data_IF_521792014084
#
_entry.id   IF_521792014084
#
_cell.length_a   1.000
_cell.length_b   1.000
_cell.length_c   1.000
_cell.angle_alpha   90.00
_cell.angle_beta   90.00
_cell.angle_gamma   90.00
#
_symmetry.space_group_name_H-M   'P 1'
#
loop_
_entity.id
_entity.type
_entity.pdbx_description
1 polymer ?
#
# COMPACT_ATOMS: atom_id res chain seq x y z
N UNK A 1 2.82 12.93 8.22
CA UNK A 1 2.36 11.68 7.94
C UNK A 1 2.78 10.61 7.14
N UNK A 2 3.73 11.18 6.38
CA UNK A 2 4.04 10.23 5.33
C UNK A 2 3.48 9.72 3.97
N UNK A 3 1.65 10.19 3.91
CA UNK A 3 0.92 10.14 2.89
C UNK A 3 0.68 11.42 1.97
N UNK A 4 0.30 10.95 0.31
CA UNK A 4 0.44 12.10 -0.12
C UNK A 4 -0.96 11.62 -0.89
N UNK A 5 -1.91 12.33 -1.29
CA UNK A 5 -3.01 11.93 -1.77
C UNK A 5 -3.00 12.86 -3.17
N UNK A 6 -3.28 12.00 -4.22
CA UNK A 6 -3.22 12.37 -5.51
C UNK A 6 -4.82 12.11 -6.22
N UNK A 7 -5.46 12.65 -7.58
CA UNK A 7 -6.42 12.04 -8.31
C UNK A 7 -5.68 11.26 -9.44
N UNK A 8 -6.37 9.95 -10.38
CA UNK A 8 -5.83 9.81 -10.69
C UNK A 8 -6.82 8.44 -11.53
N UNK A 9 -6.38 7.88 -12.59
CA UNK A 9 -6.73 6.89 -12.69
C UNK A 9 -6.47 5.57 -12.31
N UNK A 10 -6.78 3.98 -12.38
CA UNK A 10 -5.73 2.64 -12.41
C UNK A 10 -4.75 2.78 -13.31
N UNK A 11 -4.70 3.28 -14.24
CA UNK A 11 -3.24 3.25 -15.28
C UNK A 11 -2.55 4.26 -14.69
N UNK A 12 -2.71 5.12 -13.86
CA UNK A 12 -1.90 6.30 -12.77
C UNK A 12 -1.37 5.36 -11.68
N UNK A 13 -2.33 4.51 -10.92
CA UNK A 13 -1.89 3.67 -9.82
C UNK A 13 -0.52 2.69 -10.43
N UNK A 14 -1.03 1.80 -11.77
CA UNK A 14 0.03 0.81 -12.44
C UNK A 14 1.38 1.35 -12.45
N UNK A 15 0.98 3.23 -13.48
CA UNK A 15 2.41 3.89 -13.87
C UNK A 15 3.02 4.18 -12.44
N UNK A 16 2.26 4.44 -10.94
CA UNK A 16 3.33 4.60 -9.74
C UNK A 16 3.62 3.63 -8.99
N UNK A 17 3.38 2.25 -9.29
CA UNK A 17 4.19 1.24 -8.83
C UNK A 17 5.25 0.67 -9.09
N UNK A 18 5.48 1.03 -11.38
CA UNK A 18 6.15 1.04 -11.42
C UNK A 18 7.61 2.23 -11.22
N UNK A 19 7.00 3.49 -11.00
CA UNK A 19 7.83 4.33 -11.13
C UNK A 19 8.34 5.04 -10.08
N UNK A 20 7.38 5.08 -9.04
CA UNK A 20 7.57 5.40 -7.78
C UNK A 20 9.24 5.13 -6.60
N UNK A 21 10.25 5.98 -6.74
CA UNK A 21 10.91 5.74 -5.96
C UNK A 21 11.33 5.67 -4.69
N UNK A 22 10.67 6.96 -3.95
CA UNK A 22 10.46 7.00 -2.61
C UNK A 22 9.25 6.65 -1.83
N UNK A 23 8.05 6.35 -2.96
CA UNK A 23 7.29 5.79 -1.89
C UNK A 23 7.35 4.32 -1.83
N UNK A 24 6.95 4.02 -0.37
CA UNK A 24 6.52 2.75 -0.25
C UNK A 24 5.36 1.42 -0.43
N UNK A 25 4.04 2.35 -1.36
CA UNK A 25 3.08 1.78 -1.40
C UNK A 25 2.04 2.66 -2.07
N UNK A 26 1.83 1.79 -3.66
CA UNK A 26 0.27 2.64 -4.01
C UNK A 26 -1.09 2.55 -3.01
N UNK A 27 -1.50 2.97 -2.57
CA UNK A 27 -3.37 2.76 -2.08
C UNK A 27 -4.30 3.82 -2.84
N UNK A 28 -5.32 2.24 -3.59
CA UNK A 28 -6.59 2.77 -4.31
C UNK A 28 -7.22 3.51 -2.59
N UNK A 29 -7.99 4.46 -2.32
CA UNK A 29 -8.91 5.09 -1.31
C UNK A 29 -10.12 4.66 -2.26
N UNK A 30 -11.34 4.04 -1.69
CA UNK A 30 -12.42 3.30 -1.54
C UNK A 30 -13.62 4.31 -1.53
N UNK A 31 -13.02 4.69 0.70
CA UNK A 31 -14.37 5.59 1.50
C UNK A 31 -13.28 6.28 2.37
N UNK A 32 -14.09 7.19 2.95
CA UNK A 32 -13.85 8.15 3.51
C UNK A 32 -14.69 8.46 4.35
N UNK A 33 -14.80 8.32 6.03
CA UNK A 33 -16.33 8.52 6.53
C UNK A 33 -16.31 8.84 7.88
N UNK A 34 -16.69 9.52 8.92
CA UNK A 34 -16.66 9.38 10.26
C UNK A 34 -16.98 8.02 10.93
N UNK A 35 -16.37 7.82 12.01
CA UNK A 35 -16.45 6.28 12.34
C UNK A 35 -16.10 6.36 13.88
N UNK A 36 -16.94 7.13 15.17
CA UNK A 36 -17.28 6.95 16.23
C UNK A 36 -17.28 5.96 16.93
N UNK A 37 -18.04 5.17 16.41
CA UNK A 37 -18.40 3.74 16.74
C UNK A 37 -18.53 3.06 15.87
N UNK A 38 -18.63 1.47 16.35
CA UNK A 38 -18.58 0.43 15.51
C UNK A 38 -19.89 -0.10 14.57
N UNK A 39 -21.20 0.49 15.23
CA UNK A 39 -22.34 1.00 13.92
C UNK A 39 -21.47 1.24 12.58
N UNK A 40 -21.50 3.22 13.24
CA UNK A 40 -21.18 4.14 12.23
C UNK A 40 -19.54 3.44 11.10
N UNK A 41 -18.82 2.65 11.52
CA UNK A 41 -18.03 1.89 10.72
C UNK A 41 -18.39 0.56 10.12
N UNK A 42 -18.94 -0.19 10.76
CA UNK A 42 -20.07 -1.27 10.06
C UNK A 42 -20.76 -0.84 8.42
N UNK A 43 -21.48 0.45 8.90
CA UNK A 43 -22.47 0.91 7.65
C UNK A 43 -21.59 1.64 6.64
N UNK A 44 -20.70 2.48 7.26
CA UNK A 44 -19.72 3.06 6.13
C UNK A 44 -18.55 1.82 5.58
N UNK A 45 -18.60 1.02 5.77
CA UNK A 45 -17.79 -0.04 5.19
C UNK A 45 -18.81 -1.04 4.14
N UNK A 46 -19.94 -0.83 5.02
CA UNK A 46 -21.04 -1.72 4.16
C UNK A 46 -21.78 -0.83 2.57
N UNK A 47 -21.51 0.60 2.87
CA UNK A 47 -21.91 1.29 1.42
C UNK A 47 -21.23 1.18 0.78
N UNK A 48 -19.74 0.75 0.32
CA UNK A 48 -18.41 0.30 -0.31
C UNK A 48 -18.83 -0.29 -1.42
N UNK A 49 -19.39 -0.33 -3.02
CA UNK A 49 -19.41 -1.12 -3.38
C UNK A 49 -17.60 -2.35 -3.54
N UNK A 50 -18.08 -3.48 -2.85
CA UNK A 50 -16.72 -3.96 -2.77
C UNK A 50 -16.90 -4.93 -4.30
N UNK A 51 -17.85 -5.33 -5.08
CA UNK A 51 -17.97 -6.43 -5.75
C UNK A 51 -17.67 -5.28 -7.18
N UNK A 52 -16.74 -3.78 -7.16
CA UNK A 52 -16.27 -3.36 -8.34
C UNK A 52 -14.87 -3.71 -8.33
N UNK A 53 -14.03 -4.13 -7.03
CA UNK A 53 -13.09 -4.41 -7.28
C UNK A 53 -12.49 -6.13 -6.87
N UNK A 54 -13.19 -6.31 -5.84
CA UNK A 54 -13.46 -7.65 -5.70
C UNK A 54 -13.95 -8.74 -6.44
N UNK A 55 -13.26 -9.83 -6.86
CA UNK A 55 -14.07 -11.27 -7.29
C UNK A 55 -14.44 -12.21 -6.43
N UNK A 56 -15.65 -12.68 -6.95
CA UNK A 56 -16.17 -13.85 -5.29
C UNK A 56 -15.47 -14.73 -4.92
N UNK A 57 -14.40 -14.78 -5.26
CA UNK A 57 -12.97 -16.13 -4.59
C UNK A 57 -11.84 -14.79 -3.95
N UNK A 58 -12.28 -13.99 -4.14
CA UNK A 58 -11.04 -13.06 -3.31
C UNK A 58 -10.72 -13.45 -2.18
N UNK A 59 -9.13 -13.46 -1.74
CA UNK A 59 -8.99 -13.57 -0.60
C UNK A 59 -8.75 -12.16 0.17
N UNK A 60 -9.25 -11.42 1.20
CA UNK A 60 -9.15 -9.80 1.72
C UNK A 60 -8.93 -9.75 3.04
N UNK A 61 -7.56 -10.18 3.04
CA UNK A 61 -7.29 -9.88 4.61
C UNK A 61 -7.33 -8.06 5.04
N UNK A 62 -7.60 -8.09 6.02
CA UNK A 62 -7.79 -6.89 6.72
C UNK A 62 -6.57 -6.44 7.39
N UNK A 63 -6.27 -5.14 7.49
CA UNK A 63 -4.74 -4.68 7.99
C UNK A 63 -4.97 -3.11 8.11
N UNK A 64 -4.69 -2.39 9.59
CA UNK A 64 -4.92 -1.20 9.37
C UNK A 64 -3.94 -0.60 10.98
N UNK A 65 -4.28 0.51 11.37
CA UNK A 65 -4.35 1.08 12.42
C UNK A 65 -5.00 2.06 13.15
N UNK A 66 -5.48 2.42 14.18
CA UNK A 66 -5.93 3.76 14.85
C UNK A 66 -5.20 4.14 15.36
N UNK A 67 -5.18 5.48 15.62
CA UNK A 67 -4.86 6.65 16.19
C UNK A 67 -5.51 7.58 16.77
N UNK A 68 -5.48 8.16 18.15
CA UNK A 68 -6.52 9.61 18.05
C UNK A 68 -8.00 9.09 18.43
N UNK A 69 -8.87 7.65 18.09
CA UNK A 69 -10.09 7.50 17.52
C UNK A 69 -10.54 6.99 19.53
N UNK A 70 -11.79 7.15 19.17
CA UNK A 70 -12.90 5.79 20.23
C UNK A 70 -12.41 4.99 19.75
N UNK A 71 -12.68 4.01 18.43
CA UNK A 71 -12.34 2.73 18.07
C UNK A 71 -10.53 2.74 18.04
N UNK A 72 -10.56 2.64 19.55
CA UNK A 72 -8.91 2.17 19.52
C UNK A 72 -8.55 0.75 19.61
N UNK A 73 -9.52 0.06 19.33
CA UNK A 73 -9.00 -1.64 19.24
C UNK A 73 -8.85 -2.12 17.86
N UNK A 74 -7.53 -1.94 17.03
CA UNK A 74 -7.21 -3.01 16.08
C UNK A 74 -7.77 -3.65 15.63
N UNK A 75 -8.06 -5.24 16.44
CA UNK A 75 -8.57 -6.36 16.02
C UNK A 75 -10.00 -6.12 16.03
N UNK A 76 -10.27 -5.41 16.75
CA UNK A 76 -11.97 -5.35 17.01
C UNK A 76 -12.69 -4.65 15.74
N UNK A 77 -11.80 -3.39 15.11
CA UNK A 77 -11.68 -2.77 14.18
C UNK A 77 -11.96 -3.38 12.66
N UNK A 78 -10.87 -4.29 12.73
CA UNK A 78 -10.23 -5.36 11.57
C UNK A 78 -11.51 -6.91 11.27
N UNK A 79 -12.30 -7.11 12.23
CA UNK A 79 -13.65 -7.94 12.47
C UNK A 79 -14.92 -7.30 12.16
N UNK A 80 -14.76 -5.90 12.33
CA UNK A 80 -16.02 -5.21 11.81
C UNK A 80 -15.94 -5.32 10.48
N UNK A 81 -15.36 -4.73 10.13
CA UNK A 81 -14.71 -4.32 8.52
C UNK A 81 -14.71 -5.63 7.78
N UNK A 82 -14.16 -6.80 8.32
CA UNK A 82 -14.01 -8.06 7.74
C UNK A 82 -15.88 -8.19 7.42
N UNK A 83 -16.50 -7.92 8.42
CA UNK A 83 -18.06 -8.88 8.49
C UNK A 83 -18.50 -7.73 7.73
N UNK A 84 -18.73 -6.15 7.77
CA UNK A 84 -19.40 -5.32 7.19
C UNK A 84 -19.07 -5.86 5.33
N UNK A 85 -17.97 -5.96 5.11
CA UNK A 85 -17.15 -6.40 3.39
C UNK A 85 -17.85 -7.77 3.52
N UNK A 86 -18.26 -8.97 3.96
CA UNK A 86 -18.75 -10.37 3.85
C UNK A 86 -20.27 -9.82 3.75
N UNK A 87 -20.84 -8.92 4.52
CA UNK A 87 -22.09 -8.33 4.52
C UNK A 87 -23.02 -8.08 3.15
N UNK A 88 -21.59 -7.26 2.76
CA UNK A 88 -22.16 -6.36 1.08
C UNK A 88 -22.06 -7.47 0.36
N UNK A 89 -20.93 -8.77 0.12
CA UNK A 89 -20.71 -9.18 -0.88
C UNK A 89 -21.79 -10.59 -0.91
N UNK A 90 -22.33 -10.67 0.15
CA UNK A 90 -23.10 -11.66 0.24
C UNK A 90 -24.84 -11.34 -0.45
N UNK A 91 -24.98 -9.87 0.22
CA UNK A 91 -26.04 -9.20 -0.50
C UNK A 91 -25.76 -9.16 -2.14
N UNK A 92 -24.93 -9.29 -2.97
CA UNK A 92 -24.68 -8.69 -4.38
C UNK A 92 -24.39 -9.82 -5.07
N UNK A 93 -23.59 -11.23 -4.22
CA UNK A 93 -23.27 -12.16 -5.08
C UNK A 93 -24.39 -13.96 -4.83
N UNK A 94 -25.37 -13.10 -3.90
CA UNK A 94 -26.23 -14.64 -3.26
C UNK A 94 -25.50 -15.67 -2.60
N UNK A 95 -24.67 -15.25 -2.09
CA UNK A 95 -24.04 -16.27 -1.67
C UNK A 95 -23.59 -16.10 0.21
N UNK A 96 -23.92 -17.63 0.50
CA UNK A 96 -24.14 -17.53 2.49
C UNK A 96 -22.32 -17.23 2.56
N UNK A 97 -21.03 -18.19 1.93
CA UNK A 97 -20.06 -18.21 2.46
C UNK A 97 -19.32 -17.85 0.88
N UNK A 98 -17.89 -17.64 1.38
CA UNK A 98 -17.11 -17.27 0.64
C UNK A 98 -15.43 -17.98 0.79
N UNK A 99 -15.08 -18.94 -0.25
CA UNK A 99 -13.27 -19.62 0.49
C UNK A 99 -12.75 -19.12 0.58
N UNK A 100 -12.39 -17.64 -0.39
CA UNK A 100 -10.98 -16.59 0.07
C UNK A 100 -9.65 -17.93 -0.58
N UNK A 101 -10.07 -18.33 -1.37
CA UNK A 101 -8.97 -19.31 -2.19
C UNK A 101 -8.46 -18.57 -3.44
N UNK A 102 -8.68 -17.62 -3.59
CA UNK A 102 -8.39 -16.63 -4.86
C UNK A 102 -7.22 -15.95 -4.66
N UNK A 103 -6.85 -15.08 -5.64
CA UNK A 103 -5.77 -13.81 -5.13
C UNK A 103 -6.24 -12.64 -4.51
N UNK A 104 -5.10 -12.93 -3.67
CA UNK A 104 -4.87 -11.86 -2.52
C UNK A 104 -4.81 -10.08 -2.28
N UNK A 105 -6.45 -9.44 -2.22
CA UNK A 105 -6.77 -8.09 -1.99
C UNK A 105 -6.29 -7.89 -0.73
N UNK A 106 -4.97 -7.12 -0.03
CA UNK A 106 -4.64 -6.44 1.06
C UNK A 106 -5.98 -5.30 0.93
N UNK A 107 -6.94 -5.32 2.00
CA UNK A 107 -7.51 -3.83 2.39
C UNK A 107 -6.95 -3.66 3.76
N UNK A 108 -6.84 -2.53 3.58
CA UNK A 108 -5.96 -1.25 4.14
C UNK A 108 -7.03 -0.38 5.08
N UNK A 109 -7.23 -0.47 6.34
CA UNK A 109 -7.85 0.67 6.86
C UNK A 109 -6.93 1.50 7.80
N UNK A 110 -7.06 2.80 8.16
CA UNK A 110 -6.85 4.38 9.13
C UNK A 110 -7.73 4.59 9.77
N UNK A 111 -7.87 4.36 10.61
CA UNK A 111 -8.98 5.51 11.50
C UNK A 111 -7.85 6.31 12.50
N UNK A 112 -7.66 7.88 12.02
CA UNK A 112 -7.33 9.10 12.41
C UNK A 112 -8.37 10.05 12.95
N UNK A 113 -8.31 10.53 14.35
CA UNK A 113 -9.70 11.30 15.01
C UNK A 113 -10.29 11.02 14.64
N UNK A 114 -11.20 10.10 14.92
CA UNK A 114 -12.75 9.20 14.09
C UNK A 114 -12.75 8.92 12.74
N UNK A 115 -11.71 9.44 11.74
CA UNK A 115 -12.29 9.60 10.68
C UNK A 115 -11.64 8.04 9.57
N UNK A 116 -12.46 7.55 9.78
CA UNK A 116 -11.94 5.98 8.58
C UNK A 116 -11.74 6.30 7.26
N UNK A 117 -10.69 6.16 6.68
CA UNK A 117 -10.20 5.41 5.43
C UNK A 117 -9.96 4.32 5.12
N UNK A 118 -10.09 3.92 4.27
CA UNK A 118 -10.34 2.38 3.50
C UNK A 118 -9.81 2.49 2.10
N UNK A 119 -8.41 1.48 1.83
CA UNK A 119 -7.43 1.75 0.68
C UNK A 119 -7.43 -0.18 0.44
N UNK A 120 -7.80 -0.34 -1.29
CA UNK A 120 -7.22 -1.32 -1.69
C UNK A 120 -5.59 -1.20 -1.84
N UNK A 121 -4.35 -1.72 -1.38
CA UNK A 121 -3.38 -1.86 -1.40
C UNK A 121 -3.09 -2.61 -3.09
N UNK A 122 -3.01 -1.74 -3.78
CA UNK A 122 -1.92 -2.15 -5.27
C UNK A 122 -0.88 -2.48 -5.49
N UNK A 123 0.15 -2.26 -4.60
CA UNK A 123 1.51 -2.70 -4.56
C UNK A 123 1.99 -4.10 -4.55
N UNK A 124 0.79 -5.12 -3.66
CA UNK A 124 1.51 -5.88 -3.40
C UNK A 124 2.25 -6.51 -2.48
N UNK A 125 3.68 -6.94 -2.49
CA UNK A 125 4.58 -6.65 -1.85
C UNK A 125 5.47 -4.72 -1.99
N UNK A 126 5.85 -4.33 -0.82
CA UNK A 126 6.55 -2.98 -0.55
C UNK A 126 7.41 -2.70 -1.36
N UNK A 127 7.23 -1.47 -2.40
CA UNK A 127 7.47 -1.12 -3.28
C UNK A 127 9.50 -0.83 -3.15
N UNK A 128 9.82 -0.76 -2.12
CA UNK A 128 10.77 -0.91 -1.64
C UNK A 128 11.76 -2.29 -2.00
N UNK A 129 11.00 -3.29 -2.24
CA UNK A 129 11.88 -4.71 -2.98
C UNK A 129 11.70 -4.88 -4.24
N UNK A 130 12.80 -4.00 -4.80
CA UNK A 130 13.10 -3.83 -6.04
C UNK A 130 13.42 -5.40 -6.66
N UNK A 131 13.78 -6.32 -6.23
CA UNK A 131 13.61 -7.52 -7.26
C UNK A 131 15.54 -7.81 -7.52
N UNK A 132 16.33 -6.88 -7.08
CA UNK A 132 17.69 -6.77 -7.69
C UNK A 132 18.15 -7.44 -6.25
N UNK A 133 17.93 -7.44 -5.25
CA UNK A 133 18.96 -7.65 -3.83
C UNK A 133 19.01 -10.10 -4.63
N UNK A 134 19.92 -10.32 -4.52
CA UNK A 134 19.85 -11.89 -4.94
C UNK A 134 20.80 -12.35 -3.42
N UNK A 135 21.11 -11.31 -2.66
CA UNK A 135 21.50 -12.46 -1.05
C UNK A 135 20.85 -11.15 0.15
N UNK A 136 20.25 -11.66 0.75
CA UNK A 136 20.20 -10.95 1.81
C UNK A 136 21.40 -10.46 2.81
N UNK A 137 21.23 -9.40 3.01
CA UNK A 137 22.57 -8.56 4.02
C UNK A 137 21.88 -8.30 5.20
N UNK A 138 22.37 -8.59 6.46
CA UNK A 138 21.83 -8.13 7.70
C UNK A 138 21.12 -6.72 7.72
N UNK A 139 20.20 -6.27 8.07
CA UNK A 139 19.85 -4.68 7.70
C UNK A 139 19.95 -3.82 7.05
N UNK A 140 20.10 -4.00 5.86
CA UNK A 140 19.84 -3.20 4.54
C UNK A 140 19.33 -1.90 4.69
N UNK A 141 20.39 -0.78 4.35
CA UNK A 141 19.13 0.45 3.86
C UNK A 141 18.10 0.08 2.88
N UNK A 142 17.11 0.54 3.15
CA UNK A 142 15.77 -0.02 2.24
C UNK A 142 16.13 1.51 0.66
N UNK A 143 15.83 0.56 -0.21
CA UNK A 143 15.78 1.11 -1.56
C UNK A 143 15.19 2.73 -1.75
N UNK A 144 13.93 2.41 -1.15
CA UNK A 144 12.81 3.76 -1.21
C UNK A 144 13.91 4.56 -0.47
N UNK A 145 14.46 4.71 0.63
CA UNK A 145 15.35 5.79 1.43
C UNK A 145 16.44 6.00 0.15
N UNK A 146 17.08 5.41 -0.07
CA UNK A 146 18.11 5.03 -0.43
C UNK A 146 18.02 5.82 -2.19
N UNK A 147 17.17 5.71 -2.49
CA UNK A 147 16.71 6.75 -3.91
C UNK A 147 16.39 8.22 -3.28
N UNK A 148 16.10 8.53 -2.02
CA UNK A 148 15.31 9.87 -1.88
C UNK A 148 16.55 10.38 -1.61
N UNK A 149 17.41 9.83 -0.73
CA UNK A 149 18.90 10.31 -0.64
C UNK A 149 19.62 11.01 -1.81
N UNK A 150 19.58 9.94 -3.03
CA UNK A 150 20.21 10.20 -3.96
C UNK A 150 19.12 11.32 -5.19
N UNK A 151 17.90 11.40 -4.60
CA UNK A 151 16.98 12.65 -5.09
C UNK A 151 17.32 13.95 -4.31
N UNK A 152 17.70 13.71 -3.31
CA UNK A 152 17.71 14.76 -2.79
C UNK A 152 19.46 15.15 -2.67
N UNK A 153 20.21 14.87 -2.70
CA UNK A 153 21.73 15.29 -3.35
C UNK A 153 21.52 16.05 -5.13
N UNK A 154 20.43 15.75 -5.28
CA UNK A 154 20.40 16.30 -6.91
C UNK A 154 20.87 15.84 -8.25
N UNK A 155 21.48 14.40 -7.58
CA UNK A 155 22.61 13.44 -8.49
C UNK A 155 21.42 13.57 -9.80
N UNK A 156 22.41 13.32 -11.19
CA UNK A 156 21.72 13.36 -11.81
C UNK A 156 22.39 11.98 -13.32
N UNK A 157 23.11 11.56 -12.74
CA UNK A 157 23.93 11.12 -13.37
C UNK A 157 25.10 11.56 -14.51
N UNK A 158 25.36 12.51 -14.30
CA UNK A 158 26.25 13.45 -15.06
C UNK A 158 27.54 13.88 -14.25
N UNK A 159 27.81 13.70 -12.65
CA UNK A 159 28.70 13.42 -12.02
C UNK A 159 28.88 12.13 -11.37
N UNK A 160 30.34 12.05 -11.16
CA UNK A 160 31.31 11.18 -10.41
C UNK A 160 30.15 11.23 -9.16
N UNK A 161 30.13 9.57 -8.68
CA UNK A 161 28.79 9.06 -7.43
C UNK A 161 30.07 8.48 -6.67
N UNK A 162 30.40 8.53 -5.39
CA UNK A 162 31.41 7.80 -4.62
C UNK A 162 30.24 7.43 -3.59
N UNK A 163 30.16 6.42 -3.06
CA UNK A 163 29.82 6.05 -1.69
C UNK A 163 31.27 5.12 -0.51
N UNK A 164 31.72 5.49 0.10
CA UNK A 164 32.48 5.04 0.76
C UNK A 164 32.50 4.04 1.76
N UNK A 165 31.28 3.91 2.43
CA UNK A 165 30.28 2.95 3.18
C UNK A 165 28.87 2.42 2.65
N UNK A 166 29.47 1.58 1.34
CA UNK A 166 28.20 1.20 0.21
C UNK A 166 27.48 -0.14 0.91
N UNK A 167 28.27 -0.84 1.87
CA UNK A 167 27.45 -1.71 2.52
C UNK A 167 27.30 -2.86 1.05
N UNK A 168 26.05 -3.49 1.08
CA UNK A 168 25.02 -4.03 0.27
C UNK A 168 25.05 -2.93 -1.31
N UNK A 169 25.53 -2.14 -1.55
CA UNK A 169 25.53 -0.91 -2.94
C UNK A 169 24.06 -0.53 -3.20
N UNK A 170 23.39 -0.44 -1.88
CA UNK A 170 21.95 0.09 -2.08
C UNK A 170 21.92 1.47 -3.15
N UNK A 171 22.95 2.49 -2.01
CA UNK A 171 22.96 3.69 -2.70
C UNK A 171 23.41 4.06 -4.06
N UNK A 172 24.66 3.20 -4.56
CA UNK A 172 24.67 3.23 -5.92
C UNK A 172 24.55 2.54 -7.11
N UNK A 173 23.25 1.36 -6.28
CA UNK A 173 22.34 0.63 -7.24
C UNK A 173 21.25 1.83 -7.58
N UNK A 174 20.63 2.61 -6.60
CA UNK A 174 19.38 3.55 -6.81
C UNK A 174 20.04 4.61 -7.39
N UNK A 175 21.44 4.87 -7.25
CA UNK A 175 22.06 5.98 -8.00
C UNK A 175 22.12 5.36 -9.77
N UNK A 176 22.35 4.55 -9.55
CA UNK A 176 22.63 4.00 -11.28
C UNK A 176 21.32 3.90 -12.25
N UNK A 177 19.75 3.29 -11.38
CA UNK A 177 18.77 3.13 -12.00
C UNK A 177 18.18 5.21 -12.20
N UNK A 178 18.57 5.93 -11.16
CA UNK A 178 18.03 7.63 -11.53
C UNK A 178 19.41 7.58 -12.49
N UNK A 179 20.34 7.53 -12.81
CA UNK A 179 21.13 8.00 -13.73
C UNK A 179 20.70 7.48 -15.22
N UNK A 180 20.01 6.74 -15.02
CA UNK A 180 19.59 5.68 -16.24
C UNK A 180 18.05 5.65 -17.40
N UNK A 181 17.38 6.51 -16.31
CA UNK A 181 16.23 6.58 -16.24
C UNK A 181 15.00 5.29 -16.09
N UNK A 182 16.27 4.35 -15.16
CA UNK A 182 15.34 2.94 -15.28
C UNK A 182 13.93 3.31 -14.11
N UNK A 183 13.01 2.64 -14.22
CA UNK A 183 11.99 2.66 -13.65
C UNK A 183 12.41 1.52 -12.63
N UNK A 184 11.78 2.12 -10.96
CA UNK A 184 12.65 1.07 -10.23
C UNK A 184 11.98 -0.66 -9.91
N UNK A 185 10.59 -0.22 -10.65
CA UNK A 185 9.34 -2.16 -10.53
C UNK A 185 9.48 -2.41 -11.54
N UNK A 186 10.88 -2.35 -12.43
CA UNK A 186 10.76 -3.21 -13.61
C UNK A 186 10.78 -4.46 -13.53
N UNK A 187 11.99 -4.90 -12.40
CA UNK A 187 12.27 -6.17 -11.84
C UNK A 187 11.45 -6.93 -10.81
N UNK A 188 10.45 -6.32 -10.12
CA UNK A 188 9.27 -6.96 -9.13
C UNK A 188 9.10 -8.14 -9.78
#
# INVERSE_FOLDING_TARGET
NGRILCRGTLADAARLNLNLRCGARVLLVLGRFPARSFEELFQGIRAIAWEDYLPENAAFPVKGYSISSQLHSVPACQSIIKKAMVERMKAHYHREQFPEDGVKYQVRFSLFKDEAALCLDTSGEGLYKRGYRAVGVEAPLRETLAAAMVLLSRYRGKDPLCDPFCGSGTIPIEAALVAKNRAPGLDR
#
